data_IF_439924224608
#
_entry.id   IF_439924224608
#
_cell.length_a   1.000
_cell.length_b   1.000
_cell.length_c   1.000
_cell.angle_alpha   90.00
_cell.angle_beta   90.00
_cell.angle_gamma   90.00
#
_symmetry.space_group_name_H-M   'P 1'
#
loop_
_entity.id
_entity.type
_entity.pdbx_description
1 polymer ?
#
# COMPACT_ATOMS: atom_id res chain seq x y z
N UNK A 1 4.96 31.05 -21.64
CA UNK A 1 5.38 32.04 -20.31
C UNK A 1 3.88 32.03 -19.70
N UNK A 2 3.72 31.39 -19.02
CA UNK A 2 2.25 31.64 -18.27
C UNK A 2 2.98 30.89 -17.12
N UNK A 3 3.10 31.25 -15.75
CA UNK A 3 3.77 30.46 -14.80
C UNK A 3 2.32 30.50 -14.23
N UNK A 4 2.12 29.33 -12.91
CA UNK A 4 1.05 29.26 -12.12
C UNK A 4 0.26 27.63 -12.31
N UNK A 5 1.24 26.74 -11.34
CA UNK A 5 0.70 25.76 -11.05
C UNK A 5 1.40 25.21 -9.72
N UNK A 6 1.81 26.18 -8.88
CA UNK A 6 2.95 25.83 -7.36
C UNK A 6 1.63 26.53 -6.79
N UNK A 7 0.83 25.86 -5.70
CA UNK A 7 0.53 25.71 -4.73
C UNK A 7 -0.73 24.95 -4.33
N UNK A 8 -0.30 23.79 -3.53
CA UNK A 8 -1.27 23.07 -2.94
C UNK A 8 -0.67 21.97 -1.79
N UNK A 9 0.69 21.83 -1.34
CA UNK A 9 1.24 21.34 -0.25
C UNK A 9 0.98 22.13 0.36
N UNK A 10 -0.31 21.63 1.21
CA UNK A 10 -0.29 22.11 2.72
C UNK A 10 -0.18 21.14 4.17
N UNK A 11 1.02 22.06 4.35
CA UNK A 11 1.75 21.77 5.61
C UNK A 11 0.86 20.74 6.90
N UNK A 12 1.11 19.83 7.16
CA UNK A 12 1.02 18.68 8.55
C UNK A 12 2.12 20.07 9.38
N UNK A 13 0.96 20.28 10.21
CA UNK A 13 1.98 21.46 11.22
C UNK A 13 2.08 20.33 12.33
N UNK A 14 3.18 19.61 12.63
CA UNK A 14 3.51 19.28 13.42
C UNK A 14 3.65 20.04 15.16
N UNK A 15 3.10 20.01 15.83
CA UNK A 15 2.96 21.01 16.69
C UNK A 15 3.65 20.02 18.12
N UNK A 16 4.96 20.27 18.36
CA UNK A 16 6.16 19.80 19.25
C UNK A 16 5.88 20.17 20.34
N UNK A 17 4.79 19.99 21.66
CA UNK A 17 4.17 20.22 22.71
C UNK A 17 5.56 19.74 23.65
N UNK A 18 5.99 20.50 24.58
CA UNK A 18 6.91 19.65 25.76
C UNK A 18 5.85 19.44 27.12
N UNK A 19 5.69 18.66 27.38
CA UNK A 19 5.48 18.61 29.14
C UNK A 19 5.64 17.46 29.54
N UNK A 20 6.33 17.78 30.55
CA UNK A 20 7.11 16.55 31.38
C UNK A 20 6.35 15.85 32.28
N UNK A 21 5.12 14.84 32.03
CA UNK A 21 5.01 13.80 33.37
C UNK A 21 5.67 12.76 33.23
N UNK A 22 5.64 12.22 34.31
CA UNK A 22 6.02 11.01 35.43
C UNK A 22 5.40 10.16 35.07
N UNK A 23 5.50 9.45 33.81
CA UNK A 23 4.96 7.86 33.74
C UNK A 23 5.92 7.07 33.15
N UNK A 24 6.08 5.92 33.79
CA UNK A 24 6.34 4.71 33.47
C UNK A 24 5.88 4.13 32.41
N UNK A 25 4.97 4.88 31.55
CA UNK A 25 5.10 4.35 30.16
C UNK A 25 6.54 4.25 29.30
N UNK A 26 6.56 3.46 28.62
CA UNK A 26 7.75 3.57 27.71
C UNK A 26 7.33 4.42 26.34
N UNK A 27 7.56 5.46 26.29
CA UNK A 27 7.33 6.10 25.24
C UNK A 27 8.10 5.52 23.62
N UNK A 28 7.27 5.02 23.19
CA UNK A 28 7.74 4.64 22.08
C UNK A 28 8.14 5.64 20.87
N UNK A 29 9.33 6.31 21.05
CA UNK A 29 9.67 7.07 20.02
C UNK A 29 9.70 6.45 18.56
N UNK A 30 8.86 7.25 18.12
CA UNK A 30 9.15 6.72 16.37
C UNK A 30 9.84 7.25 15.74
N UNK A 31 10.38 6.61 15.03
CA UNK A 31 11.45 7.27 14.09
C UNK A 31 10.65 7.62 13.24
N UNK A 32 10.55 8.92 12.85
CA UNK A 32 9.21 9.66 12.24
C UNK A 32 10.05 9.57 10.27
N UNK A 33 11.53 9.31 9.81
CA UNK A 33 12.13 9.21 9.00
C UNK A 33 11.00 7.54 7.92
N UNK A 34 11.60 6.82 9.63
CA UNK A 34 11.07 5.48 8.85
C UNK A 34 9.57 5.70 8.63
N UNK A 35 8.51 6.18 9.44
CA UNK A 35 7.52 6.15 9.40
C UNK A 35 6.98 6.73 7.90
N UNK A 36 7.29 7.71 7.47
CA UNK A 36 7.35 8.67 6.30
C UNK A 36 7.88 7.85 4.88
N UNK A 37 8.57 6.92 5.33
CA UNK A 37 8.70 6.27 4.53
C UNK A 37 7.59 5.51 3.55
N UNK A 38 7.34 4.53 5.58
CA UNK A 38 6.37 3.05 5.15
C UNK A 38 4.86 4.03 4.54
N UNK A 39 4.65 5.22 5.30
CA UNK A 39 3.73 6.00 4.85
C UNK A 39 3.29 6.38 3.46
N UNK A 40 4.49 6.52 2.56
CA UNK A 40 4.65 6.89 1.20
C UNK A 40 4.58 4.97 0.63
N UNK A 41 4.97 4.68 0.88
CA UNK A 41 4.76 3.33 0.26
C UNK A 41 3.24 2.98 0.57
N UNK A 42 2.47 3.07 1.56
CA UNK A 42 0.92 3.07 1.57
C UNK A 42 0.48 3.65 0.47
N UNK A 43 0.62 5.03 0.62
CA UNK A 43 -0.20 6.18 -0.51
C UNK A 43 0.26 5.64 -1.67
N UNK A 44 1.37 5.56 -2.17
CA UNK A 44 1.19 5.01 -3.65
C UNK A 44 0.78 3.62 -3.79
N UNK A 45 0.82 2.54 -3.05
CA UNK A 45 0.39 1.44 -3.22
C UNK A 45 -0.85 1.32 -3.35
N UNK A 46 -1.67 1.47 -2.57
CA UNK A 46 -3.37 1.63 -2.07
C UNK A 46 -4.26 1.72 -3.45
N UNK A 47 -3.80 2.91 -4.24
CA UNK A 47 -4.62 2.91 -5.39
C UNK A 47 -4.18 2.26 -6.66
N UNK A 48 -2.98 1.79 -6.34
CA UNK A 48 -2.01 0.58 -7.31
C UNK A 48 -3.02 -0.39 -7.50
N UNK A 49 -3.48 -1.30 -6.03
CA UNK A 49 -4.05 -2.19 -5.77
C UNK A 49 -5.76 -2.27 -6.05
N UNK A 50 -6.43 -0.81 -6.21
CA UNK A 50 -7.92 -0.50 -6.75
C UNK A 50 -7.46 -0.52 -7.98
N UNK A 51 -6.89 0.29 -8.59
CA UNK A 51 -6.99 0.18 -10.14
C UNK A 51 -6.93 -0.65 -10.65
N UNK A 52 -5.58 -2.04 -9.77
CA UNK A 52 -5.89 -3.27 -11.02
C UNK A 52 -7.19 -4.30 -10.60
N UNK A 53 -7.77 -3.83 -9.43
CA UNK A 53 -8.86 -4.96 -8.79
C UNK A 53 -9.88 -4.43 -10.31
N UNK A 54 -10.20 -2.78 -10.38
CA UNK A 54 -11.06 -2.62 -11.53
C UNK A 54 -10.91 -3.05 -12.70
N UNK A 55 -9.75 -3.05 -12.96
CA UNK A 55 -9.43 -3.22 -14.51
C UNK A 55 -9.15 -4.98 -14.59
N UNK A 56 -8.94 -5.54 -13.53
CA UNK A 56 -9.26 -6.94 -13.85
C UNK A 56 -10.93 -7.54 -13.64
N UNK A 57 -11.14 -6.89 -12.55
CA UNK A 57 -12.80 -7.39 -12.61
C UNK A 57 -13.92 -6.87 -14.20
N UNK A 58 -12.97 -5.85 -15.22
CA UNK A 58 -13.92 -5.63 -15.97
C UNK A 58 -13.06 -6.67 -17.44
N UNK A 59 -11.89 -7.01 -17.49
CA UNK A 59 -11.25 -7.55 -18.05
C UNK A 59 -11.23 -9.21 -17.73
N UNK A 60 -11.39 -9.72 -17.03
CA UNK A 60 -11.35 -11.22 -16.39
C UNK A 60 -12.12 -12.09 -17.25
N UNK A 61 -13.17 -11.63 -18.33
CA UNK A 61 -14.31 -12.47 -18.80
C UNK A 61 -13.28 -12.61 -20.03
N UNK A 62 -12.36 -12.06 -20.68
CA UNK A 62 -11.82 -12.55 -21.42
C UNK A 62 -10.36 -11.78 -21.64
N UNK A 63 -9.48 -13.21 -21.21
CA UNK A 63 -7.70 -13.27 -21.07
C UNK A 63 -7.20 -12.99 -21.60
N UNK A 64 -7.71 -13.22 -23.03
CA UNK A 64 -7.33 -13.79 -24.50
C UNK A 64 -6.67 -12.78 -25.42
N UNK A 65 -7.52 -11.63 -25.11
CA UNK A 65 -7.37 -9.98 -25.45
C UNK A 65 -6.14 -9.76 -25.42
N UNK A 66 -4.97 -9.04 -26.14
CA UNK A 66 -4.23 -8.80 -26.57
C UNK A 66 -3.64 -7.04 -25.91
N UNK A 67 -4.71 -6.50 -25.88
CA UNK A 67 -4.92 -5.47 -25.21
C UNK A 67 -5.31 -5.55 -23.39
N UNK A 68 -5.92 -6.03 -23.08
CA UNK A 68 -5.92 -6.50 -21.85
C UNK A 68 -5.29 -6.81 -21.49
N UNK A 69 -4.35 -7.96 -21.54
CA UNK A 69 -3.26 -8.22 -21.21
C UNK A 69 -2.06 -7.04 -20.77
N UNK A 70 -2.15 -6.39 -21.77
CA UNK A 70 -1.15 -5.12 -21.73
C UNK A 70 -1.46 -4.56 -21.01
N UNK A 71 -2.60 -3.78 -20.57
CA UNK A 71 -3.07 -3.53 -19.21
C UNK A 71 -2.62 -3.94 -18.00
N UNK A 72 -3.60 -5.33 -18.16
CA UNK A 72 -2.87 -5.77 -16.30
C UNK A 72 -1.21 -6.14 -16.38
N UNK A 73 -0.56 -6.19 -17.42
CA UNK A 73 0.58 -6.05 -17.18
C UNK A 73 1.10 -4.81 -17.04
N UNK A 74 0.76 -3.33 -17.64
CA UNK A 74 1.13 -2.23 -17.29
C UNK A 74 0.83 -2.20 -15.65
N UNK A 75 0.06 -2.39 -14.90
CA UNK A 75 -0.39 -2.20 -13.41
C UNK A 75 0.51 -3.06 -12.46
N UNK A 76 1.06 -4.56 -12.79
CA UNK A 76 1.84 -5.22 -12.49
C UNK A 76 3.16 -4.83 -12.32
N UNK A 77 3.64 -4.01 -13.98
CA UNK A 77 4.84 -2.99 -13.60
C UNK A 77 4.44 -2.03 -12.89
N UNK A 78 3.59 -1.44 -12.42
CA UNK A 78 3.73 -0.11 -11.64
C UNK A 78 3.77 -0.80 -10.30
N UNK A 79 3.02 -1.56 -9.71
CA UNK A 79 2.94 -2.05 -8.71
C UNK A 79 4.45 -3.25 -8.41
N UNK A 80 5.25 -3.50 -9.38
CA UNK A 80 6.58 -4.20 -8.91
C UNK A 80 7.68 -2.89 -9.05
N UNK A 81 7.30 -1.62 -9.25
CA UNK A 81 8.28 -0.14 -9.29
C UNK A 81 8.04 0.24 -7.92
N UNK A 82 6.83 0.12 -7.38
CA UNK A 82 6.61 0.50 -5.99
C UNK A 82 7.32 -0.57 -4.95
N UNK A 83 6.93 -1.42 -5.17
CA UNK A 83 7.71 -2.45 -4.32
C UNK A 83 9.55 -2.15 -4.36
N UNK A 84 10.15 -1.99 -5.47
CA UNK A 84 11.62 -1.71 -5.74
C UNK A 84 11.74 -0.55 -5.40
N UNK A 85 11.07 0.38 -5.05
CA UNK A 85 11.02 1.82 -4.70
C UNK A 85 11.30 2.01 -3.09
N UNK A 86 10.54 1.35 -2.92
CA UNK A 86 10.18 1.19 -1.19
C UNK A 86 10.43 0.16 -0.18
N UNK A 87 10.39 -1.23 -0.51
CA UNK A 87 10.65 -2.38 -0.17
C UNK A 87 12.37 -2.44 -0.08
N UNK A 88 13.11 -1.68 0.29
CA UNK A 88 14.31 -1.50 0.40
C UNK A 88 14.91 -1.61 1.30
N UNK A 89 16.68 -2.35 1.49
CA UNK A 89 16.89 -2.40 2.90
C UNK A 89 16.59 -1.64 4.19
N UNK A 90 16.65 -0.45 3.73
CA UNK A 90 16.59 0.52 4.86
C UNK A 90 15.06 0.70 5.06
N UNK A 91 13.84 0.18 4.44
CA UNK A 91 12.50 -0.43 5.03
C UNK A 91 12.56 -1.15 6.38
N UNK A 92 11.71 -0.56 7.53
CA UNK A 92 11.66 -1.03 8.65
C UNK A 92 11.44 -2.36 8.92
N UNK A 93 12.02 -3.74 9.56
CA UNK A 93 11.17 -4.70 9.62
C UNK A 93 10.12 -4.29 9.77
N UNK A 94 9.01 -5.18 10.08
CA UNK A 94 7.80 -5.71 10.84
C UNK A 94 7.82 -5.28 12.52
N UNK A 95 8.57 -6.38 12.66
CA UNK A 95 9.24 -6.20 14.28
C UNK A 95 9.41 -4.83 14.71
N UNK A 96 9.97 -4.19 14.00
CA UNK A 96 10.57 -2.44 14.68
C UNK A 96 8.59 -1.96 14.69
N UNK A 97 8.01 -1.88 13.27
CA UNK A 97 7.14 -1.18 12.87
C UNK A 97 6.21 -1.72 14.36
N UNK A 98 5.57 -3.01 14.62
CA UNK A 98 4.46 -3.37 15.71
C UNK A 98 5.15 -2.84 17.07
N UNK A 99 6.23 -2.55 17.28
CA UNK A 99 6.39 -1.58 18.45
C UNK A 99 6.27 -0.22 18.33
N UNK A 100 5.39 0.51 17.02
CA UNK A 100 5.25 1.64 16.96
C UNK A 100 4.13 2.38 17.67
N UNK A 101 4.37 3.38 18.30
CA UNK A 101 2.92 4.44 18.41
C UNK A 101 3.06 5.77 18.21
N UNK A 102 1.92 5.80 16.79
CA UNK A 102 1.93 7.29 16.23
C UNK A 102 1.04 7.52 16.39
N UNK A 103 0.92 8.95 16.90
CA UNK A 103 -0.04 10.40 17.20
C UNK A 103 -0.12 10.61 15.77
N UNK A 104 -1.52 10.66 15.22
CA UNK A 104 -1.69 11.40 14.03
C UNK A 104 -3.19 12.70 14.25
N UNK A 105 -3.18 13.02 13.21
CA UNK A 105 -3.95 14.26 13.12
C UNK A 105 -4.40 14.57 11.64
N UNK A 106 -5.66 14.83 11.70
CA UNK A 106 -6.17 14.89 10.07
C UNK A 106 -6.76 16.34 10.31
N UNK A 107 -5.89 17.50 10.85
CA UNK A 107 -5.74 19.27 10.67
C UNK A 107 -7.06 19.94 11.28
N UNK A 108 -8.13 18.86 11.44
CA UNK A 108 -9.30 19.76 11.60
C UNK A 108 -9.98 19.46 13.59
N UNK A 109 -8.81 18.83 14.31
CA UNK A 109 -8.64 19.03 15.60
C UNK A 109 -9.20 16.96 15.78
N UNK A 110 -9.67 15.93 14.52
CA UNK A 110 -9.34 14.78 14.81
C UNK A 110 -8.10 14.26 15.24
N UNK A 111 -7.65 13.52 15.90
CA UNK A 111 -6.37 12.74 16.94
C UNK A 111 -6.97 11.67 16.82
N UNK A 112 -6.23 10.64 16.63
CA UNK A 112 -5.72 8.93 16.75
C UNK A 112 -4.49 8.88 16.58
N UNK A 113 -4.28 7.72 17.76
CA UNK A 113 -3.23 6.48 17.04
C UNK A 113 -3.27 5.65 16.95
N UNK A 114 -2.16 5.69 15.91
CA UNK A 114 -1.73 4.25 14.56
C UNK A 114 -1.12 3.61 15.50
N UNK A 115 -1.67 2.08 15.74
CA UNK A 115 -0.68 1.26 16.72
C UNK A 115 0.04 0.45 15.72
N UNK A 116 1.28 0.15 16.24
CA UNK A 116 1.93 -0.50 15.09
C UNK A 116 1.73 -1.97 15.06
N UNK A 117 1.44 -2.50 15.55
CA UNK A 117 0.61 -4.35 15.44
C UNK A 117 0.49 -3.85 14.63
N UNK A 118 -1.23 -2.96 14.16
CA UNK A 118 -2.50 -3.50 13.53
C UNK A 118 -1.54 -2.75 12.08
N UNK A 119 -1.02 -1.80 11.80
CA UNK A 119 -0.24 -1.33 11.03
C UNK A 119 0.48 -2.35 10.34
N UNK A 120 1.20 -3.32 10.90
CA UNK A 120 2.78 -4.32 10.22
C UNK A 120 1.84 -5.34 10.01
N UNK A 121 1.00 -5.89 11.15
CA UNK A 121 0.12 -6.99 10.23
C UNK A 121 -0.55 -6.50 8.81
N UNK A 122 -1.25 -5.54 8.66
CA UNK A 122 -1.79 -5.41 7.24
C UNK A 122 -0.43 -5.03 6.17
N UNK A 123 0.24 -4.12 6.64
CA UNK A 123 1.64 -4.09 5.48
C UNK A 123 2.14 -5.60 5.09
N UNK A 124 2.43 -6.85 6.09
CA UNK A 124 2.52 -7.85 5.91
C UNK A 124 1.83 -8.87 5.12
N UNK A 125 0.59 -8.56 4.88
CA UNK A 125 -0.40 -9.01 3.77
C UNK A 125 0.05 -8.01 2.56
N UNK A 126 0.48 -7.09 2.89
CA UNK A 126 -0.17 -6.58 1.08
C UNK A 126 1.00 -6.34 0.46
N UNK A 127 1.92 -6.65 0.97
CA UNK A 127 3.63 -6.91 0.20
C UNK A 127 3.89 -7.85 -0.60
N UNK A 128 3.51 -9.22 0.39
CA UNK A 128 3.35 -10.68 -0.68
C UNK A 128 2.38 -10.35 -1.52
N UNK A 129 1.23 -9.82 -0.55
CA UNK A 129 -0.09 -9.69 -2.05
C UNK A 129 0.17 -8.86 -3.14
N UNK A 130 0.94 -8.47 -2.87
CA UNK A 130 1.05 -7.41 -4.44
C UNK A 130 2.20 -8.20 -5.48
N UNK A 131 3.38 -8.89 -4.76
CA UNK A 131 4.24 -9.95 -5.05
C UNK A 131 3.71 -10.78 -6.23
N UNK A 132 2.81 -11.13 -5.63
CA UNK A 132 1.59 -12.54 -5.81
C UNK A 132 0.70 -12.06 -7.18
N UNK A 133 0.42 -10.70 -7.16
CA UNK A 133 -0.16 -10.05 -8.22
C UNK A 133 0.79 -9.96 -9.43
N UNK A 134 2.08 -9.37 -8.94
CA UNK A 134 2.83 -9.38 -10.17
C UNK A 134 2.87 -10.70 -10.73
N UNK A 135 3.54 -11.44 -10.41
CA UNK A 135 3.92 -12.97 -10.56
C UNK A 135 2.60 -13.97 -11.54
N UNK A 136 1.18 -13.41 -11.04
CA UNK A 136 0.47 -14.19 -11.61
C UNK A 136 0.13 -13.48 -13.11
N UNK A 137 -0.24 -11.97 -13.17
CA UNK A 137 0.00 -11.16 -14.52
C UNK A 137 0.99 -11.32 -15.23
N UNK A 138 2.62 -11.84 -14.65
CA UNK A 138 3.47 -11.74 -15.33
C UNK A 138 3.16 -13.74 -16.38
N UNK A 139 2.30 -14.41 -15.51
CA UNK A 139 1.75 -16.10 -15.99
C UNK A 139 0.54 -15.58 -16.64
N UNK A 140 0.21 -14.97 -16.80
CA UNK A 140 -1.14 -14.59 -17.67
C UNK A 140 -0.46 -14.09 -18.80
N UNK A 141 0.26 -13.19 -19.07
CA UNK A 141 1.02 -12.68 -20.09
C UNK A 141 1.62 -13.69 -21.10
N UNK A 142 1.97 -14.73 -20.28
CA UNK A 142 3.76 -15.51 -21.02
C UNK A 142 2.35 -17.05 -21.76
N UNK A 143 1.10 -16.84 -21.76
CA UNK A 143 0.08 -18.34 -22.15
C UNK A 143 -0.76 -18.18 -22.79
N UNK A 144 -1.40 -18.48 -23.49
CA UNK A 144 -2.51 -18.33 -24.59
C UNK A 144 -3.20 -20.12 -24.21
N UNK A 145 -2.63 -20.53 -23.32
CA UNK A 145 -3.60 -21.80 -22.94
C UNK A 145 -5.11 -21.41 -22.26
N UNK A 146 -5.97 -21.54 -22.54
CA UNK A 146 -7.52 -21.19 -21.75
C UNK A 146 -7.56 -21.98 -20.39
N UNK A 147 -6.54 -23.39 -20.48
CA UNK A 147 -6.54 -24.16 -19.18
C UNK A 147 -6.22 -23.26 -17.85
N UNK A 148 -4.74 -22.71 -18.24
CA UNK A 148 -3.87 -22.08 -17.50
C UNK A 148 -4.88 -20.76 -17.02
N UNK A 149 -5.24 -20.22 -17.98
CA UNK A 149 -5.75 -18.87 -17.83
C UNK A 149 -6.80 -18.84 -16.86
N UNK A 150 -7.50 -20.02 -17.24
CA UNK A 150 -8.97 -20.21 -16.26
C UNK A 150 -8.30 -19.90 -14.58
N UNK A 151 -7.00 -21.20 -14.61
CA UNK A 151 -6.94 -21.24 -13.07
C UNK A 151 -5.91 -19.84 -12.71
N UNK A 152 -5.33 -19.13 -13.37
CA UNK A 152 -4.45 -18.28 -12.73
C UNK A 152 -5.50 -16.75 -12.88
N UNK A 153 -6.53 -16.47 -13.61
CA UNK A 153 -7.77 -15.97 -13.13
C UNK A 153 -8.38 -15.84 -12.07
N UNK A 154 -8.61 -17.15 -11.62
CA UNK A 154 -8.94 -17.32 -9.86
C UNK A 154 -7.97 -17.14 -8.97
N UNK A 155 -6.43 -17.71 -9.09
CA UNK A 155 -5.87 -17.16 -8.12
C UNK A 155 -5.23 -15.73 -8.23
N UNK A 156 -5.45 -15.17 -9.21
CA UNK A 156 -5.09 -13.84 -9.50
C UNK A 156 -6.17 -12.89 -8.67
N UNK A 157 -7.37 -13.13 -8.75
CA UNK A 157 -8.68 -12.41 -7.96
C UNK A 157 -8.96 -12.85 -7.02
N UNK A 158 -8.01 -13.94 -6.22
CA UNK A 158 -7.73 -14.40 -4.70
C UNK A 158 -6.81 -13.14 -4.37
N UNK A 159 -5.23 -13.46 -5.20
CA UNK A 159 -4.71 -12.40 -4.82
C UNK A 159 -5.24 -10.82 -4.49
N UNK A 160 -5.91 -10.54 -5.51
CA UNK A 160 -6.26 -9.18 -5.36
C UNK A 160 -7.50 -9.11 -4.13
N UNK A 161 -8.25 -9.73 -4.19
CA UNK A 161 -9.00 -9.71 -2.88
C UNK A 161 -8.05 -10.08 -1.27
N UNK A 162 -7.40 -10.18 -1.48
CA UNK A 162 -6.40 -10.12 -0.32
C UNK A 162 -5.98 -8.51 -0.44
N UNK A 163 -4.94 -8.71 -1.02
CA UNK A 163 -4.40 -7.19 -1.10
C UNK A 163 -5.02 -5.99 -0.73
N UNK A 164 -6.89 -6.07 -1.80
CA UNK A 164 -7.70 -5.04 -1.01
C UNK A 164 -8.12 -5.56 0.49
N UNK A 165 -7.98 -6.49 1.17
CA UNK A 165 -8.65 -6.60 2.69
C UNK A 165 -6.97 -5.85 3.30
N UNK A 166 -6.48 -6.36 2.82
CA UNK A 166 -4.80 -5.33 3.61
C UNK A 166 -5.18 -3.81 3.28
N UNK A 167 -5.07 -3.42 1.84
CA UNK A 167 -5.26 -2.00 2.02
C UNK A 167 -6.20 -1.40 2.87
N UNK A 168 -7.45 -2.29 2.87
CA UNK A 168 -8.93 -1.30 3.27
C UNK A 168 -8.29 -1.62 5.24
N UNK A 169 -7.62 -2.26 5.50
CA UNK A 169 -6.72 -2.61 6.97
C UNK A 169 -6.01 -1.04 7.15
N UNK A 170 -5.61 -1.21 6.01
CA UNK A 170 -4.55 -0.03 6.48
C UNK A 170 -5.23 1.60 5.65
N UNK A 171 -6.48 1.33 5.02
CA UNK A 171 -7.19 2.72 4.84
C UNK A 171 -8.43 3.05 6.46
N UNK A 172 -8.60 2.37 7.28
CA UNK A 172 -9.07 2.10 8.53
C UNK A 172 -7.94 2.33 9.30
N UNK A 173 -6.63 2.11 9.45
CA UNK A 173 -5.51 2.74 10.12
C UNK A 173 -5.83 4.23 10.23
N UNK A 174 -5.82 4.97 9.13
CA UNK A 174 -5.17 6.19 8.94
C UNK A 174 -6.40 6.66 8.62
N UNK A 175 -7.54 6.64 8.65
CA UNK A 175 -9.13 7.67 8.70
C UNK A 175 -9.80 7.31 10.08
N UNK A 176 -9.44 6.92 10.92
CA UNK A 176 -10.10 7.02 12.06
C UNK A 176 -10.92 8.31 12.51
#
# INVERSE_FOLDING_TARGET
MFSWLKKGLKYIGLFLGFLPLVGCGQETVVDLEKFDHVNSYILEMLPLIDETKFDFDIWSQDLTSAEKREWLNMNAERIRKTNQLFLTPDFPAYEEIESWTVPVTDGENNEWTIHGEELAAALEQLAPAGEQIVLLIGQIVQTDDQTVLAGKKEELGSALDKALAAAELLRNIFRR
#
